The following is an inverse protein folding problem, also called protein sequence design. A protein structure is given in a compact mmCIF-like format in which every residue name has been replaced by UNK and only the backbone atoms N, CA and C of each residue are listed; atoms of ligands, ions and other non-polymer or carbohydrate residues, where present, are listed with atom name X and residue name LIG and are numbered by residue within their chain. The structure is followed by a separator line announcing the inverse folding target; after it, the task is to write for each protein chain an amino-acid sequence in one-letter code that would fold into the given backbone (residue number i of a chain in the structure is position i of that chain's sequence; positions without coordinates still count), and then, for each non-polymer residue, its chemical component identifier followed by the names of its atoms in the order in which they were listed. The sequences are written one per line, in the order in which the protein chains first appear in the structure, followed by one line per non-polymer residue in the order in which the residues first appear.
data_IF_338492815033
#
_entry.id   IF_338492815033
#
_cell.length_a   1.000
_cell.length_b   1.000
_cell.length_c   1.000
_cell.angle_alpha   90.00
_cell.angle_beta   90.00
_cell.angle_gamma   90.00
#
_symmetry.space_group_name_H-M   'P 1'
#
loop_
_entity.id
_entity.type
_entity.pdbx_description
1 polymer ?
#
# COMPACT_ATOMS: atom_id res chain seq x y z
N UNK A 1 -13.46 -9.88 23.48
CA UNK A 1 -13.60 -9.54 21.68
C UNK A 1 -12.43 -8.60 21.35
N UNK A 2 -11.88 -9.19 20.31
CA UNK A 2 -10.56 -8.30 20.13
C UNK A 2 -11.69 -7.61 18.87
N UNK A 3 -11.16 -6.70 18.20
CA UNK A 3 -11.46 -5.22 17.47
C UNK A 3 -11.83 -6.13 16.02
N UNK A 4 -12.83 -5.75 15.32
CA UNK A 4 -12.61 -6.79 13.69
C UNK A 4 -11.73 -5.95 12.57
N UNK A 5 -10.73 -6.83 12.04
CA UNK A 5 -10.36 -6.00 11.13
C UNK A 5 -10.63 -4.77 9.94
N UNK A 6 -10.10 -4.13 9.61
CA UNK A 6 -11.03 -2.98 8.49
C UNK A 6 -10.05 -2.65 7.59
N UNK A 7 -10.75 -2.34 6.24
CA UNK A 7 -9.95 -1.47 5.70
C UNK A 7 -9.58 -0.03 5.79
N UNK A 8 -8.19 0.51 5.39
CA UNK A 8 -7.83 1.70 6.10
C UNK A 8 -7.53 2.30 4.66
N UNK A 9 -7.27 3.82 4.51
CA UNK A 9 -6.61 4.45 3.61
C UNK A 9 -4.96 4.35 3.85
N UNK A 10 -4.19 3.78 2.97
CA UNK A 10 -2.57 3.86 2.64
C UNK A 10 -2.08 5.22 4.20
N UNK A 11 -1.62 5.34 4.54
CA UNK A 11 -0.98 6.05 5.89
C UNK A 11 0.58 5.74 6.24
N UNK A 12 1.60 7.08 6.40
CA UNK A 12 2.58 7.14 7.23
C UNK A 12 2.55 6.49 8.52
N UNK A 13 1.65 6.28 8.91
CA UNK A 13 1.70 5.72 10.58
C UNK A 13 1.59 4.31 10.32
N UNK A 14 1.51 3.61 9.06
CA UNK A 14 2.16 2.13 9.20
C UNK A 14 3.21 1.65 8.09
N UNK A 15 3.75 2.69 8.46
CA UNK A 15 5.33 2.69 7.57
C UNK A 15 6.08 1.30 7.94
N UNK A 16 6.01 1.19 9.49
CA UNK A 16 7.19 -0.32 9.46
C UNK A 16 6.42 -1.20 9.69
N UNK A 17 4.95 -1.46 9.64
CA UNK A 17 4.58 -3.24 9.21
C UNK A 17 4.32 -2.92 7.57
N UNK A 18 4.14 -1.76 6.85
CA UNK A 18 3.89 -2.48 5.57
C UNK A 18 5.60 -2.71 4.75
N UNK A 19 6.39 -2.43 5.32
CA UNK A 19 7.90 -2.81 4.74
C UNK A 19 8.40 -4.30 5.16
N UNK A 20 8.07 -4.59 6.66
CA UNK A 20 7.83 -5.87 7.09
C UNK A 20 7.40 -6.59 6.48
N UNK A 21 6.32 -6.63 5.79
CA UNK A 21 5.10 -7.62 5.47
C UNK A 21 5.93 -7.22 3.69
N UNK A 22 6.39 -6.03 2.90
CA UNK A 22 7.04 -6.51 1.80
C UNK A 22 8.33 -7.13 2.19
N UNK A 23 9.08 -6.77 2.91
CA UNK A 23 10.54 -7.62 3.08
C UNK A 23 10.01 -9.69 3.35
N UNK A 24 9.06 -9.61 4.33
CA UNK A 24 8.93 -10.99 4.28
C UNK A 24 8.53 -11.73 3.25
N UNK A 25 7.56 -11.15 1.88
CA UNK A 25 7.26 -11.50 0.86
C UNK A 25 8.38 -12.25 -0.24
N UNK A 26 9.40 -10.60 -0.31
CA UNK A 26 10.42 -10.72 -0.65
C UNK A 26 11.43 -11.62 -0.75
N UNK A 27 11.34 -12.41 0.90
CA UNK A 27 12.68 -13.08 1.66
C UNK A 27 11.86 -14.77 1.41
N UNK A 28 10.38 -14.89 1.38
CA UNK A 28 10.05 -15.94 0.92
C UNK A 28 9.85 -16.41 -0.95
N UNK A 29 10.15 -15.44 -1.28
CA UNK A 29 10.32 -15.65 -3.23
C UNK A 29 8.79 -15.76 -3.60
N UNK A 30 7.55 -14.85 -2.85
CA UNK A 30 6.55 -14.54 -3.08
C UNK A 30 5.97 -13.00 -3.87
N UNK A 31 5.58 -13.49 -4.59
CA UNK A 31 5.09 -12.49 -5.88
C UNK A 31 4.23 -11.13 -5.52
N UNK A 32 4.44 -10.35 -5.14
CA UNK A 32 4.26 -8.91 -4.27
C UNK A 32 2.37 -8.41 -5.03
N UNK A 33 1.74 -9.19 -5.21
CA UNK A 33 0.09 -8.88 -5.32
C UNK A 33 -0.85 -7.78 -4.10
N UNK A 34 -1.40 -6.80 -4.65
CA UNK A 34 -1.30 -6.60 -6.06
C UNK A 34 -0.27 -5.67 -6.70
N UNK A 35 -0.09 -5.06 -7.45
CA UNK A 35 1.26 -4.62 -7.99
C UNK A 35 1.80 -3.19 -7.39
N UNK A 36 0.47 -2.83 -6.75
CA UNK A 36 0.90 -1.47 -6.00
C UNK A 36 2.35 -1.53 -4.87
N UNK A 37 2.26 -2.78 -4.79
CA UNK A 37 3.27 -3.85 -3.34
C UNK A 37 4.88 -3.72 -3.82
N UNK A 38 4.89 -3.56 -5.53
CA UNK A 38 6.14 -3.32 -6.16
C UNK A 38 6.36 -1.95 -6.24
N UNK A 39 5.41 -0.89 -5.65
CA UNK A 39 6.33 0.34 -5.76
C UNK A 39 7.18 0.51 -4.90
N UNK A 40 8.27 1.71 -5.48
CA UNK A 40 9.12 2.41 -4.90
C UNK A 40 9.06 3.04 -3.75
N UNK A 41 9.03 2.06 -2.02
CA UNK A 41 8.53 2.92 -1.40
C UNK A 41 9.78 3.69 -0.32
N UNK A 42 10.95 3.37 -0.50
CA UNK A 42 12.21 4.20 -0.11
C UNK A 42 11.87 5.47 0.23
N UNK A 43 11.11 6.50 0.45
CA UNK A 43 10.93 7.95 0.34
C UNK A 43 8.97 7.33 0.51
N UNK A 44 8.72 6.81 2.18
CA UNK A 44 7.43 6.69 2.36
C UNK A 44 6.44 7.24 2.06
N UNK A 45 6.45 8.73 2.04
CA UNK A 45 5.85 9.84 2.32
C UNK A 45 5.40 10.06 0.85
N UNK A 46 6.41 9.95 0.29
CA UNK A 46 5.97 9.92 -1.70
C UNK A 46 5.44 8.92 -2.03
N UNK A 47 5.47 7.79 -1.61
CA UNK A 47 5.04 6.55 -1.78
C UNK A 47 2.89 6.37 -1.48
N UNK A 48 3.23 7.15 -0.39
CA UNK A 48 1.70 7.42 0.38
C UNK A 48 1.19 8.17 -0.36
N UNK A 49 1.59 9.19 -1.15
CA UNK A 49 0.94 10.65 -1.81
C UNK A 49 0.41 10.07 -3.45
N UNK A 50 1.47 9.23 -3.41
CA UNK A 50 1.24 8.24 -4.82
C UNK A 50 0.14 7.86 -4.88
N UNK A 51 -0.24 6.97 -4.39
CA UNK A 51 -1.26 5.86 -3.97
C UNK A 51 -2.51 6.85 -3.95
N UNK A 52 -2.47 8.01 -2.87
CA UNK A 52 -3.85 9.20 -3.18
C UNK A 52 -3.80 9.96 -4.59
N UNK A 53 -3.15 9.73 -5.23
CA UNK A 53 -2.88 10.41 -6.74
C UNK A 53 -3.32 9.64 -7.68
N UNK A 54 -3.10 8.27 -7.38
CA UNK A 54 -3.75 7.24 -8.51
C UNK A 54 -5.54 7.14 -8.35
N UNK A 55 -6.15 7.55 -6.74
CA UNK A 55 -7.55 7.80 -6.88
C UNK A 55 -7.85 8.80 -7.29
N UNK A 56 -7.12 9.82 -7.98
CA UNK A 56 -7.61 11.18 -8.64
C UNK A 56 -6.97 10.83 -10.06
N UNK A 57 -6.47 10.12 -10.34
CA UNK A 57 -5.82 9.79 -11.88
C UNK A 57 -4.69 10.26 -11.94
N UNK A 58 -3.88 11.24 -10.83
CA UNK A 58 -2.72 11.80 -11.01
C UNK A 58 -1.74 11.28 -10.70
N UNK A 59 -0.86 11.04 -11.69
CA UNK A 59 0.87 10.30 -12.03
C UNK A 59 0.37 9.11 -12.22
N UNK A 60 -0.67 8.35 -12.34
CA UNK A 60 -0.51 7.10 -13.58
C UNK A 60 -0.12 7.06 -14.52
N UNK A 61 -0.33 5.81 -15.30
CA UNK A 61 0.39 5.57 -16.58
C UNK A 61 -0.56 5.87 -17.25
N UNK A 62 -0.35 6.27 -19.00
CA UNK A 62 -1.86 6.55 -19.99
C UNK A 62 -2.52 5.04 -20.25
N UNK A 63 -2.07 3.98 -20.46
CA UNK A 63 -2.96 3.27 -19.84
C UNK A 63 -3.67 2.78 -18.73
N UNK A 64 -3.46 3.02 -17.79
CA UNK A 64 -3.74 2.86 -16.25
C UNK A 64 -5.34 3.74 -16.05
N UNK A 65 -6.15 2.93 -15.10
CA UNK A 65 -7.66 3.81 -14.96
C UNK A 65 -7.11 4.26 -13.43
N UNK A 66 -7.95 5.30 -12.92
CA UNK A 66 -7.97 5.77 -11.54
C UNK A 66 -8.40 4.42 -10.57
N UNK A 67 -7.45 4.49 -9.20
CA UNK A 67 -7.63 3.26 -8.65
C UNK A 67 -7.43 3.76 -7.73
N UNK A 68 -7.92 3.30 -6.09
CA UNK A 68 -7.82 3.20 -4.76
C UNK A 68 -6.74 2.11 -4.59
N UNK A 69 -6.33 2.19 -3.10
CA UNK A 69 -5.78 1.55 -2.35
C UNK A 69 -6.27 1.38 -1.30
N UNK A 70 -6.54 0.09 -0.47
CA UNK A 70 -6.61 0.08 1.15
C UNK A 70 -6.06 -1.15 1.66
N UNK A 71 -5.36 -0.82 2.63
CA UNK A 71 -4.88 -1.78 3.21
C UNK A 71 -5.68 -2.25 4.54
N UNK A 72 -5.40 -3.97 5.08
CA UNK A 72 -6.48 -4.42 5.60
C UNK A 72 -5.21 -3.74 7.28
N UNK A 73 -5.88 -3.41 8.10
CA UNK A 73 -5.40 -2.91 9.48
C UNK A 73 -6.17 -4.17 10.67
N UNK A 74 -5.21 -4.12 11.99
CA UNK A 74 -6.06 -4.48 12.84
C UNK A 74 -7.12 -3.89 13.52
N UNK A 75 -8.34 -3.70 13.74
CA UNK A 75 -9.55 -3.31 14.64
C UNK A 75 -8.60 -2.35 15.84
N UNK A 76 -8.82 -1.45 16.34
CA UNK A 76 -9.28 -0.60 17.90
C UNK A 76 -10.30 -1.46 18.44
#
# INVERSE_FOLDING_TARGET
MGASPRLAAPSIAFKDSYRGFVAELAAKGEEPIPFTLSLPNGNFEAFVAGLAGFERGIGIPADFVPHSTFWLVEGS
#
